data_IF_493491602502
#
_entry.id   IF_493491602502
#
_cell.length_a   1.000
_cell.length_b   1.000
_cell.length_c   1.000
_cell.angle_alpha   90.00
_cell.angle_beta   90.00
_cell.angle_gamma   90.00
#
_symmetry.space_group_name_H-M   'P 1'
#
loop_
_entity.id
_entity.type
_entity.pdbx_description
1 polymer ?
#
# COMPACT_ATOMS: atom_id res chain seq x y z
N UNK A 1 -3.83 -10.49 15.45
CA UNK A 1 -3.68 -9.03 15.58
C UNK A 1 -2.76 -8.92 14.29
N UNK A 2 -3.08 -7.54 13.95
CA UNK A 2 -2.82 -6.77 12.94
C UNK A 2 -1.10 -6.85 12.43
N UNK A 3 -0.71 -7.20 11.15
CA UNK A 3 0.53 -6.70 10.86
C UNK A 3 0.20 -5.49 9.54
N UNK A 4 0.70 -4.27 9.45
CA UNK A 4 0.23 -3.51 8.88
C UNK A 4 1.38 -3.57 7.26
N UNK A 5 0.97 -3.77 5.87
CA UNK A 5 1.19 -3.49 4.96
C UNK A 5 1.40 -2.04 4.47
N UNK A 6 1.76 -0.57 4.76
CA UNK A 6 1.34 0.85 4.39
C UNK A 6 2.10 1.35 3.56
N UNK A 7 2.14 2.06 2.94
CA UNK A 7 2.01 3.01 2.79
C UNK A 7 1.49 4.09 1.72
N UNK A 8 1.91 5.33 1.52
CA UNK A 8 1.65 6.99 0.19
C UNK A 8 1.21 5.67 -1.15
N UNK A 9 0.17 5.92 -1.68
CA UNK A 9 -0.41 5.64 -3.13
C UNK A 9 1.10 5.91 -3.64
N UNK A 10 1.39 4.70 -4.45
CA UNK A 10 2.17 4.58 -5.44
C UNK A 10 3.78 4.05 -5.25
N UNK A 11 3.44 4.17 -3.92
CA UNK A 11 4.92 3.17 -3.77
C UNK A 11 5.96 2.23 -3.60
N UNK A 12 4.81 1.17 -4.74
CA UNK A 12 5.41 -0.13 -4.45
C UNK A 12 4.65 -1.21 -3.59
N UNK A 13 3.38 -1.06 -2.59
CA UNK A 13 2.28 -1.31 -2.28
C UNK A 13 1.78 -3.03 -2.60
N UNK A 14 1.91 -2.45 -4.16
CA UNK A 14 0.91 -3.63 -4.52
C UNK A 14 2.20 -5.00 -4.82
N UNK A 15 3.58 -4.55 -5.15
CA UNK A 15 4.66 -5.30 -5.75
C UNK A 15 4.89 -6.33 -4.10
N UNK A 16 4.73 -5.74 -3.12
CA UNK A 16 5.40 -6.47 -1.90
C UNK A 16 4.15 -7.20 -1.80
N UNK A 17 2.70 -6.81 -1.75
CA UNK A 17 1.74 -7.76 -1.45
C UNK A 17 1.93 -8.99 -2.56
N UNK A 18 2.10 -8.54 -3.65
CA UNK A 18 1.68 -9.63 -4.50
C UNK A 18 2.85 -10.95 -4.40
N UNK A 19 3.64 -10.68 -3.73
CA UNK A 19 5.34 -11.85 -3.20
C UNK A 19 4.72 -11.77 -1.72
N UNK A 20 3.67 -11.33 -1.06
CA UNK A 20 3.41 -11.76 0.58
C UNK A 20 2.08 -12.96 -0.17
N UNK A 21 1.31 -12.52 -1.17
CA UNK A 21 0.07 -13.36 -1.82
C UNK A 21 0.41 -14.29 -2.37
N UNK A 22 1.71 -14.66 -2.98
CA UNK A 22 2.49 -15.70 -3.48
C UNK A 22 2.91 -16.87 -2.57
N UNK A 23 3.79 -16.04 -2.36
CA UNK A 23 4.25 -16.82 -0.89
C UNK A 23 3.83 -17.47 0.17
N UNK A 24 2.20 -16.80 1.07
CA UNK A 24 1.38 -17.50 1.74
C UNK A 24 0.63 -18.24 1.30
N UNK A 25 0.25 -17.94 0.13
CA UNK A 25 -1.31 -18.29 -0.08
C UNK A 25 -1.42 -19.17 -1.48
N UNK A 26 -0.44 -19.30 -2.43
CA UNK A 26 -0.45 -19.48 -3.58
C UNK A 26 0.48 -21.37 -3.30
N UNK A 27 0.32 -22.28 -3.86
CA UNK A 27 0.99 -23.65 -3.75
C UNK A 27 1.50 -23.75 -5.29
N UNK A 28 1.18 -23.36 -5.96
CA UNK A 28 1.35 -23.89 -7.57
C UNK A 28 1.11 -22.92 -8.54
N UNK A 29 0.10 -22.38 -8.62
CA UNK A 29 0.12 -21.01 -9.74
C UNK A 29 0.03 -19.75 -9.23
N UNK A 30 1.29 -19.13 -9.74
CA UNK A 30 1.12 -17.29 -9.38
C UNK A 30 0.48 -16.81 -10.35
N UNK A 31 -0.95 -15.76 -9.83
CA UNK A 31 -1.82 -14.90 -10.95
C UNK A 31 -1.69 -13.33 -10.00
N UNK A 32 -1.51 -12.87 -10.97
CA UNK A 32 -1.44 -11.14 -10.47
C UNK A 32 -2.67 -10.99 -9.76
N UNK A 33 -3.98 -11.89 -10.08
CA UNK A 33 -5.00 -10.80 -9.51
C UNK A 33 -5.51 -11.48 -8.85
N UNK A 34 -5.01 -12.66 -7.85
CA UNK A 34 -5.55 -13.05 -6.56
C UNK A 34 -5.33 -11.82 -5.53
N UNK A 35 -5.94 -12.04 -4.40
CA UNK A 35 -6.20 -10.31 -3.44
C UNK A 35 -6.35 -11.38 -2.24
N UNK A 36 -5.11 -12.18 -1.73
CA UNK A 36 -5.86 -12.51 -0.23
C UNK A 36 -5.59 -11.85 0.50
N UNK A 37 -4.25 -10.74 0.42
CA UNK A 37 -4.01 -9.46 1.68
C UNK A 37 -4.75 -8.33 1.14
N UNK A 38 -5.82 -8.54 1.89
CA UNK A 38 -7.14 -7.18 1.47
C UNK A 38 -6.75 -6.07 2.35
N UNK A 39 -7.55 -5.18 1.44
CA UNK A 39 -6.80 -3.73 2.06
C UNK A 39 -7.81 -3.34 3.25
N UNK A 40 -7.36 -2.81 4.34
CA UNK A 40 -8.52 -2.26 5.46
C UNK A 40 -8.16 -0.20 4.98
N UNK A 41 -9.21 0.51 5.23
CA UNK A 41 -10.76 -0.69 5.68
C UNK A 41 -11.70 -0.53 4.07
N UNK A 42 -12.53 -1.91 4.40
CA UNK A 42 -13.44 -1.89 3.61
C UNK A 42 -15.01 -1.89 4.34
N UNK A 43 -16.11 -1.61 4.06
CA UNK A 43 -17.35 -1.47 4.41
C UNK A 43 -17.76 -2.61 5.32
N UNK A 44 -17.12 -4.54 4.70
CA UNK A 44 -17.43 -5.11 5.64
C UNK A 44 -17.04 -5.36 6.98
N UNK A 45 -16.14 -4.56 7.04
CA UNK A 45 -15.66 -4.63 8.55
C UNK A 45 -16.30 -3.65 9.75
N UNK A 46 -16.62 -2.91 8.78
CA UNK A 46 -17.97 -1.91 10.17
C UNK A 46 -19.46 -2.72 10.15
N UNK A 47 -19.89 -3.51 9.73
CA UNK A 47 -21.39 -3.89 9.37
C UNK A 47 -21.71 -4.39 10.95
N UNK A 48 -21.14 -4.66 11.66
CA UNK A 48 -21.42 -4.97 12.99
C UNK A 48 -21.18 -3.63 14.09
N UNK A 49 -21.14 -2.58 13.43
CA UNK A 49 -20.90 -1.68 14.63
C UNK A 49 -21.82 -0.06 14.34
N UNK A 50 -22.84 -0.60 13.51
CA UNK A 50 -23.49 0.27 12.78
C UNK A 50 -23.43 1.33 12.47
N UNK A 51 -21.93 1.88 12.12
CA UNK A 51 -21.76 3.53 11.41
C UNK A 51 -21.87 3.91 10.38
N UNK A 52 -22.38 4.55 9.89
CA UNK A 52 -22.68 5.49 8.81
C UNK A 52 -21.25 5.61 8.28
N UNK A 53 -20.65 4.64 7.75
CA UNK A 53 -18.95 4.99 6.86
C UNK A 53 -18.98 5.71 5.78
N UNK A 54 -19.91 6.67 5.48
CA UNK A 54 -20.45 7.45 4.60
C UNK A 54 -19.47 8.76 5.22
N UNK A 55 -19.86 9.00 6.64
CA UNK A 55 -19.51 9.99 7.57
C UNK A 55 -18.03 10.14 7.74
N UNK A 56 -17.40 10.83 7.70
CA UNK A 56 -15.88 10.63 7.43
C UNK A 56 -15.76 11.02 9.37
N UNK A 57 -16.01 11.47 9.98
CA UNK A 57 -16.16 11.57 11.53
C UNK A 57 -16.81 9.66 12.41
N UNK A 58 -18.06 9.40 11.50
CA UNK A 58 -18.36 8.15 12.05
C UNK A 58 -17.20 6.77 11.69
N UNK A 59 -17.01 6.88 10.54
CA UNK A 59 -15.85 6.29 9.85
C UNK A 59 -14.48 6.06 10.52
N UNK A 60 -14.24 7.64 11.12
CA UNK A 60 -12.91 8.07 11.69
C UNK A 60 -12.75 7.09 13.09
N UNK A 61 -14.02 7.56 13.78
CA UNK A 61 -14.03 6.89 15.21
C UNK A 61 -14.69 5.70 15.90
N UNK A 62 -14.75 4.71 14.32
CA UNK A 62 -14.80 3.02 14.17
C UNK A 62 -13.76 2.46 13.82
N UNK A 63 -12.84 3.08 13.36
CA UNK A 63 -11.45 2.05 12.42
C UNK A 63 -10.95 0.92 13.88
N UNK A 64 -10.97 1.47 14.87
CA UNK A 64 -9.59 1.19 16.24
C UNK A 64 -10.58 -0.11 16.32
N UNK A 65 -12.52 0.18 16.58
CA UNK A 65 -12.99 -0.72 16.65
C UNK A 65 -13.53 -2.13 16.15
N UNK A 66 -13.34 -1.32 14.56
CA UNK A 66 -13.14 -2.62 13.73
C UNK A 66 -11.89 -3.20 13.63
N UNK A 67 -10.74 -2.70 13.99
CA UNK A 67 -9.95 -4.10 14.46
C UNK A 67 -9.73 -4.23 15.55
N UNK A 68 -10.23 -3.90 16.27
CA UNK A 68 -10.59 -5.21 17.76
C UNK A 68 -11.03 -6.34 17.38
N UNK A 69 -12.60 -5.77 16.75
CA UNK A 69 -13.28 -6.97 16.22
C UNK A 69 -12.53 -7.88 15.32
N UNK A 70 -11.71 -7.63 14.12
CA UNK A 70 -10.88 -8.44 13.44
C UNK A 70 -10.17 -9.31 14.15
N UNK A 71 -9.74 -8.65 15.36
CA UNK A 71 -8.35 -9.39 16.40
C UNK A 71 -8.77 -10.26 17.33
N UNK A 72 -10.09 -10.74 17.46
CA UNK A 72 -10.98 -11.39 18.27
C UNK A 72 -10.69 -13.07 18.54
N UNK A 73 -10.10 -13.07 17.24
CA UNK A 73 -9.70 -15.14 16.55
C UNK A 73 -8.67 -15.15 16.66
N UNK A 74 -8.00 -14.40 17.57
CA UNK A 74 -6.31 -14.31 17.74
C UNK A 74 -5.37 -14.67 17.12
N UNK A 75 -5.86 -15.08 15.42
CA UNK A 75 -5.09 -14.81 14.26
C UNK A 75 -4.23 -13.83 14.09
N UNK A 76 -2.68 -13.83 13.34
CA UNK A 76 -2.43 -13.10 13.25
C UNK A 76 -2.68 -12.02 11.47
N UNK A 77 -3.57 -11.48 11.05
CA UNK A 77 -3.39 -11.12 10.00
C UNK A 77 -2.75 -10.15 9.45
N UNK A 78 -2.46 -9.64 7.96
CA UNK A 78 -1.67 -9.03 7.38
C UNK A 78 -3.04 -7.98 6.40
N UNK A 79 -2.90 -6.68 6.42
CA UNK A 79 -3.74 -5.81 5.84
C UNK A 79 -3.46 -4.63 5.36
N UNK A 80 -3.28 -4.81 3.86
CA UNK A 80 -3.03 -3.08 3.15
C UNK A 80 -3.36 -2.31 3.48
N UNK A 81 -2.92 -0.92 3.66
CA UNK A 81 -3.50 0.35 3.88
C UNK A 81 -2.39 1.08 2.73
N UNK A 82 -3.20 2.51 2.55
CA UNK A 82 -2.67 3.49 2.26
C UNK A 82 -3.20 5.17 3.09
N UNK A 83 -4.18 4.11 4.23
CA UNK A 83 -4.10 5.64 5.27
C UNK A 83 -3.02 5.87 5.79
N UNK A 84 -2.89 7.15 6.15
CA UNK A 84 -1.45 7.95 6.98
C UNK A 84 -2.14 7.26 8.37
N UNK A 85 -0.82 7.22 9.45
CA UNK A 85 -1.07 7.14 10.78
C UNK A 85 -1.90 8.22 11.55
N UNK A 86 -2.91 8.60 10.92
CA UNK A 86 -3.54 9.93 11.73
C UNK A 86 -4.17 10.07 13.10
N UNK A 87 -4.45 11.21 13.40
CA UNK A 87 -5.25 11.23 14.91
C UNK A 87 -6.19 12.17 14.19
N UNK A 88 -7.56 11.63 14.80
CA UNK A 88 -8.72 12.76 14.51
C UNK A 88 -8.75 14.24 15.29
N UNK A 89 -10.04 14.83 15.48
CA UNK A 89 -9.95 16.49 15.85
C UNK A 89 -9.33 16.43 17.51
N UNK A 90 -10.02 15.29 18.32
CA UNK A 90 -10.28 14.97 19.41
C UNK A 90 -8.52 14.74 19.86
N UNK A 91 -7.63 14.07 19.13
CA UNK A 91 -6.61 13.63 19.48
C UNK A 91 -6.60 12.08 20.23
N UNK A 92 -8.13 11.37 20.10
CA UNK A 92 -8.54 10.31 20.63
C UNK A 92 -9.09 9.02 19.69
N UNK A 93 -8.98 9.58 18.75
CA UNK A 93 -9.28 8.84 17.54
C UNK A 93 -8.29 8.61 16.64
N UNK A 94 -7.45 6.84 16.74
CA UNK A 94 -6.57 7.22 15.84
C UNK A 94 -7.05 6.08 14.29
N UNK A 95 -5.99 5.96 12.94
CA UNK A 95 -6.42 4.60 12.24
C UNK A 95 -6.69 3.83 12.62
N UNK A 96 -5.18 3.67 13.49
CA UNK A 96 -4.77 2.12 14.28
C UNK A 96 -4.03 2.50 15.80
N UNK A 97 -3.96 1.63 16.33
CA UNK A 97 -3.37 1.65 17.64
C UNK A 97 -2.50 0.68 18.11
N UNK A 98 -1.27 0.42 19.12
CA UNK A 98 -0.86 -0.58 19.35
C UNK A 98 -0.93 -1.82 19.66
N UNK A 99 -2.53 -1.65 20.20
CA UNK A 99 -3.21 -3.09 21.09
C UNK A 99 -3.51 -3.71 20.15
N UNK A 100 -4.31 -3.15 18.88
CA UNK A 100 -4.20 -3.60 17.36
C UNK A 100 -3.50 -4.19 16.39
N UNK A 101 -2.42 -3.79 16.35
CA UNK A 101 -1.08 -3.69 15.56
C UNK A 101 -0.02 -4.70 16.35
N UNK A 102 0.25 -5.66 15.67
CA UNK A 102 0.96 -6.52 15.92
C UNK A 102 2.55 -5.68 15.72
N UNK A 103 2.61 -5.50 14.38
CA UNK A 103 3.65 -4.64 13.58
C UNK A 103 3.43 -3.79 12.22
N UNK A 104 4.53 -3.67 11.70
CA UNK A 104 3.97 -2.36 10.50
C UNK A 104 4.92 -2.91 9.22
N UNK A 105 4.88 -3.15 7.86
CA UNK A 105 5.99 -3.01 7.16
C UNK A 105 5.78 -1.87 6.52
N UNK A 106 6.20 -0.33 6.45
CA UNK A 106 6.05 0.50 5.57
C UNK A 106 6.89 0.56 4.34
N UNK A 107 6.15 0.78 3.61
CA UNK A 107 6.82 0.98 1.97
C UNK A 107 7.26 2.56 1.79
N UNK A 108 8.28 2.81 1.42
CA UNK A 108 8.94 3.70 0.84
C UNK A 108 9.32 4.49 -0.10
N UNK A 109 9.20 5.58 -1.09
CA UNK A 109 9.61 5.51 -2.34
C UNK A 109 10.21 7.03 -2.64
N UNK A 110 11.20 7.04 -3.14
CA UNK A 110 11.43 8.74 -3.54
C UNK A 110 10.06 9.29 -4.47
N UNK A 111 9.76 10.31 -3.40
CA UNK A 111 8.64 11.13 -4.09
C UNK A 111 8.92 11.28 -5.81
N UNK A 112 10.20 12.14 -6.09
CA UNK A 112 10.59 11.87 -7.29
C UNK A 112 10.11 11.15 -8.62
N UNK A 113 9.72 9.88 -7.76
CA UNK A 113 10.02 8.71 -8.51
C UNK A 113 8.35 8.28 -8.44
N UNK A 114 7.50 8.66 -7.38
CA UNK A 114 5.96 8.63 -7.06
C UNK A 114 5.70 9.69 -8.32
N UNK A 115 5.81 10.75 -8.49
CA UNK A 115 4.93 12.12 -8.87
C UNK A 115 4.52 11.80 -10.59
N UNK A 116 5.51 10.45 -11.49
CA UNK A 116 5.20 10.07 -12.42
C UNK A 116 3.88 9.03 -12.41
N UNK A 117 3.88 8.22 -11.49
CA UNK A 117 3.10 7.24 -11.37
C UNK A 117 1.86 7.75 -10.77
N UNK A 118 1.69 9.61 -9.98
CA UNK A 118 0.52 9.85 -9.40
C UNK A 118 -0.05 10.76 -10.83
N UNK A 119 0.86 11.51 -11.66
CA UNK A 119 0.23 12.17 -13.09
C UNK A 119 -0.74 10.85 -13.72
N UNK A 120 -0.10 9.87 -14.06
CA UNK A 120 -0.79 8.39 -14.81
C UNK A 120 -1.57 8.04 -14.22
N UNK A 121 -1.82 7.68 -12.60
CA UNK A 121 -3.05 6.92 -11.98
C UNK A 121 -4.16 7.86 -11.83
N UNK A 122 -3.84 8.81 -11.26
CA UNK A 122 -4.72 9.73 -10.98
C UNK A 122 -5.22 10.76 -12.48
N UNK A 123 -4.60 10.54 -13.31
CA UNK A 123 -4.90 11.27 -14.38
C UNK A 123 -4.37 13.07 -14.17
N UNK A 124 -3.59 13.41 -13.58
CA UNK A 124 -3.26 14.65 -13.53
C UNK A 124 -2.60 15.33 -14.89
N UNK A 125 -2.74 16.22 -15.21
CA UNK A 125 -2.92 17.06 -16.44
C UNK A 125 -1.21 17.33 -16.77
N UNK A 126 -0.42 17.54 -15.80
CA UNK A 126 0.86 17.84 -16.11
C UNK A 126 1.18 17.23 -14.64
N UNK A 127 2.71 17.49 -14.62
CA UNK A 127 3.55 17.28 -13.53
C UNK A 127 3.35 18.14 -12.28
N UNK A 128 3.11 19.60 -12.09
CA UNK A 128 2.60 20.60 -11.08
C UNK A 128 1.56 19.92 -10.65
N UNK A 129 0.47 19.97 -11.23
CA UNK A 129 -0.55 19.38 -10.70
C UNK A 129 -0.82 17.88 -9.52
N UNK A 130 0.40 17.11 -10.30
CA UNK A 130 0.72 15.48 -9.80
C UNK A 130 1.50 16.18 -8.27
N UNK A 131 2.37 17.29 -8.45
CA UNK A 131 3.24 17.79 -7.10
C UNK A 131 2.33 18.51 -6.24
N UNK A 132 1.32 19.07 -6.75
CA UNK A 132 0.45 20.01 -6.28
C UNK A 132 -0.44 18.78 -5.27
N UNK A 133 -0.76 17.56 -6.01
CA UNK A 133 -1.61 16.39 -5.20
C UNK A 133 -1.05 15.57 -4.04
N UNK A 134 0.46 15.54 -4.34
CA UNK A 134 1.75 15.36 -3.11
C UNK A 134 1.80 15.82 -2.02
N UNK A 135 1.71 17.00 -2.00
CA UNK A 135 1.91 18.34 -0.80
C UNK A 135 0.25 18.31 0.11
N UNK A 136 -0.54 18.14 -0.47
CA UNK A 136 -1.75 18.18 0.39
C UNK A 136 -2.11 17.52 1.09
N UNK A 137 -2.50 17.31 2.12
CA UNK A 137 -3.50 16.53 2.92
C UNK A 137 -4.64 16.29 2.34
N UNK A 138 -5.37 15.36 1.79
CA UNK A 138 -6.07 14.96 1.38
C UNK A 138 -7.25 13.44 1.92
N UNK A 139 -8.29 13.77 1.53
CA UNK A 139 -8.75 12.46 1.66
C UNK A 139 -8.80 11.36 0.05
N UNK A 140 -8.96 10.42 -0.06
CA UNK A 140 -8.71 9.91 -1.55
C UNK A 140 -10.05 8.63 -1.45
N UNK A 141 -10.88 8.74 -2.43
CA UNK A 141 -11.80 7.46 -2.47
C UNK A 141 -13.41 8.30 -2.03
N UNK A 142 -14.46 7.10 -1.26
CA UNK A 142 -15.26 7.26 -0.52
C UNK A 142 -16.35 7.67 -1.61
N UNK A 143 -16.30 7.37 -2.24
CA UNK A 143 -18.01 8.16 -3.56
C UNK A 143 -17.92 6.20 -3.48
N UNK A 144 -19.76 6.57 -3.02
CA UNK A 144 -20.73 5.25 -3.01
C UNK A 144 -20.85 4.85 -4.70
N UNK A 145 -20.74 5.20 -5.75
CA UNK A 145 -20.20 4.11 -6.85
C UNK A 145 -18.82 3.07 -6.96
N UNK A 146 -18.05 3.48 -6.07
CA UNK A 146 -16.80 2.62 -5.54
C UNK A 146 -16.87 1.95 -5.09
N UNK A 147 -17.68 1.43 -4.11
CA UNK A 147 -18.09 0.73 -2.84
C UNK A 147 -16.82 0.92 -1.95
N UNK A 148 -15.82 2.18 -2.42
CA UNK A 148 -15.09 2.44 -1.61
C UNK A 148 -14.84 3.58 -0.18
N UNK A 149 -14.34 3.25 0.78
CA UNK A 149 -14.10 3.91 2.25
C UNK A 149 -13.17 5.12 1.94
N UNK A 150 -13.35 6.07 2.55
CA UNK A 150 -12.56 7.15 3.12
C UNK A 150 -10.81 7.01 2.82
N UNK A 151 -10.16 6.85 1.82
CA UNK A 151 -8.91 6.76 2.35
C UNK A 151 -7.74 8.10 2.93
N UNK A 152 -7.57 8.67 4.02
CA UNK A 152 -7.09 9.90 4.59
C UNK A 152 -5.46 9.66 4.37
N UNK A 153 -5.22 10.09 3.14
CA UNK A 153 -3.47 9.46 2.88
C UNK A 153 -2.95 10.97 2.92
N UNK A 154 -3.43 11.80 3.63
CA UNK A 154 -2.53 13.26 3.87
C UNK A 154 -1.27 13.36 2.48
N UNK A 155 -0.50 14.52 2.63
CA UNK A 155 0.49 14.88 1.96
C UNK A 155 1.59 13.73 2.58
N UNK A 156 2.35 13.74 1.05
CA UNK A 156 3.71 12.80 1.01
C UNK A 156 4.44 12.78 2.39
N UNK A 157 4.21 13.73 2.68
CA UNK A 157 5.96 13.88 3.59
C UNK A 157 4.51 13.87 5.25
N UNK A 158 3.44 13.96 5.34
CA UNK A 158 2.56 13.88 6.12
C UNK A 158 2.44 12.78 6.71
N UNK A 159 1.69 11.80 5.63
CA UNK A 159 2.12 10.87 5.55
C UNK A 159 3.27 9.23 6.13
N UNK A 160 4.33 9.95 5.24
CA UNK A 160 5.40 9.15 5.78
C UNK A 160 5.76 9.80 7.13
N UNK A 161 5.80 10.67 8.23
CA UNK A 161 6.16 11.34 9.55
C UNK A 161 5.18 10.59 10.17
N UNK A 162 3.73 10.40 9.58
CA UNK A 162 2.81 9.65 10.44
C UNK A 162 3.36 8.10 11.35
N UNK A 163 3.47 8.08 10.12
CA UNK A 163 4.15 6.19 10.59
C UNK A 163 5.50 5.94 10.98
N UNK A 164 6.43 6.60 10.70
CA UNK A 164 7.88 6.80 11.33
C UNK A 164 7.15 7.34 13.03
N UNK A 165 6.31 7.73 13.10
CA UNK A 165 6.35 7.92 14.80
C UNK A 165 5.87 6.04 15.53
N UNK A 166 5.61 5.28 14.76
CA UNK A 166 4.79 4.02 15.17
C UNK A 166 6.01 3.29 15.41
N UNK A 167 6.41 2.82 16.90
CA UNK A 167 7.58 2.01 16.86
C UNK A 167 7.82 0.82 17.75
N UNK A 168 6.56 -0.16 17.56
CA UNK A 168 6.34 -1.50 18.02
C UNK A 168 6.07 -1.90 16.70
N UNK A 169 7.72 -3.09 16.64
CA UNK A 169 6.89 -3.76 15.21
C UNK A 169 7.76 -3.14 14.11
N UNK A 170 8.57 -1.79 13.90
CA UNK A 170 8.56 -1.23 12.55
C UNK A 170 9.51 -1.45 11.58
N UNK A 171 9.50 -2.13 10.43
CA UNK A 171 10.36 -2.22 9.61
C UNK A 171 10.17 -1.35 8.10
N UNK A 172 11.38 -0.57 8.11
CA UNK A 172 10.92 -0.28 6.55
C UNK A 172 11.39 -0.58 5.60
N UNK A 173 10.83 -0.52 4.54
CA UNK A 173 11.47 -0.72 3.22
C UNK A 173 11.25 0.25 2.29
N UNK A 174 12.51 0.32 1.31
CA UNK A 174 12.89 1.14 0.56
C UNK A 174 12.36 0.62 -0.99
N UNK A 175 11.59 1.15 -1.54
CA UNK A 175 11.37 0.56 -3.36
C UNK A 175 12.68 0.59 -3.99
N UNK A 176 13.39 1.60 -3.75
CA UNK A 176 14.76 1.67 -4.68
C UNK A 176 15.26 0.36 -4.40
N UNK A 177 15.32 0.26 -3.23
CA UNK A 177 16.43 -0.75 -2.56
C UNK A 177 15.73 -2.13 -3.21
N UNK A 178 14.26 -2.40 -3.25
CA UNK A 178 13.78 -3.67 -3.18
C UNK A 178 14.20 -3.88 -5.14
N UNK A 179 14.31 -2.68 -5.94
CA UNK A 179 14.86 -2.84 -7.18
C UNK A 179 15.92 -2.77 -7.47
N UNK A 180 16.93 -2.88 -6.13
CA UNK A 180 18.20 -2.69 -6.71
C UNK A 180 18.83 -4.12 -6.35
N UNK A 181 18.08 -5.01 -5.35
CA UNK A 181 18.71 -5.97 -4.72
C UNK A 181 17.16 -6.70 -3.94
N UNK A 182 16.30 -7.07 -4.84
CA UNK A 182 14.97 -7.39 -4.57
C UNK A 182 15.02 -9.15 -3.97
N UNK A 183 16.37 -10.00 -4.15
CA UNK A 183 16.33 -11.02 -3.37
C UNK A 183 16.60 -10.46 -1.61
N UNK A 184 17.85 -9.71 -1.23
CA UNK A 184 17.73 -9.20 0.31
C UNK A 184 16.65 -8.36 1.07
N UNK A 185 15.82 -7.86 0.09
CA UNK A 185 14.62 -7.01 0.67
C UNK A 185 13.58 -7.78 1.02
N UNK A 186 13.13 -8.88 0.08
CA UNK A 186 12.28 -9.34 0.47
C UNK A 186 12.86 -10.66 1.32
N UNK A 187 14.27 -11.09 1.20
CA UNK A 187 14.33 -11.85 2.85
C UNK A 187 14.36 -11.58 4.10
N UNK A 188 14.45 -9.92 3.87
CA UNK A 188 14.36 -8.95 5.48
C UNK A 188 12.70 -9.01 5.38
N UNK A 189 11.74 -8.75 4.85
CA UNK A 189 10.39 -9.02 5.07
C UNK A 189 10.41 -10.59 5.39
N UNK A 190 10.39 -11.54 5.08
CA UNK A 190 10.18 -12.60 5.08
C UNK A 190 10.68 -13.09 6.72
N UNK A 191 12.01 -12.46 7.36
CA UNK A 191 12.54 -12.61 8.63
C UNK A 191 11.81 -11.66 9.52
N UNK A 192 11.60 -10.79 9.63
CA UNK A 192 10.58 -9.79 10.00
C UNK A 192 9.14 -10.67 10.08
N UNK A 193 8.53 -11.27 9.22
CA UNK A 193 7.35 -12.14 9.48
C UNK A 193 8.23 -13.01 10.59
N UNK A 194 8.74 -13.49 10.07
CA UNK A 194 8.99 -14.80 11.24
C UNK A 194 9.43 -14.04 12.44
N UNK A 195 9.79 -12.89 12.56
CA UNK A 195 10.27 -12.59 14.29
C UNK A 195 8.39 -11.99 15.00
N UNK A 196 7.93 -11.20 13.99
CA UNK A 196 6.87 -10.71 14.74
C UNK A 196 5.44 -11.49 14.86
N UNK A 197 5.19 -12.43 13.27
CA UNK A 197 4.32 -12.84 13.39
C UNK A 197 4.10 -14.36 13.21
N UNK A 198 5.49 -14.81 13.84
CA UNK A 198 5.66 -16.43 13.42
C UNK A 198 5.37 -17.00 12.66
N UNK A 199 5.67 -16.74 12.12
CA UNK A 199 6.02 -17.14 10.26
C UNK A 199 6.19 -18.18 9.69
N UNK A 200 6.14 -19.14 9.01
CA UNK A 200 7.26 -20.44 8.84
C UNK A 200 7.34 -20.38 7.42
N UNK A 201 8.32 -20.52 6.63
CA UNK A 201 8.61 -19.97 5.11
C UNK A 201 9.72 -21.14 4.79
N UNK A 202 9.89 -22.30 3.93
CA UNK A 202 10.54 -22.45 2.94
C UNK A 202 11.76 -21.61 2.31
N UNK A 203 12.68 -21.25 2.40
CA UNK A 203 14.00 -20.76 1.36
C UNK A 203 13.41 -20.87 -0.22
N UNK A 204 13.33 -21.73 -0.26
CA UNK A 204 12.82 -22.42 -1.82
C UNK A 204 11.75 -21.64 -2.66
N UNK A 205 10.94 -21.92 -1.56
CA UNK A 205 9.73 -21.04 -2.06
C UNK A 205 9.47 -19.58 -1.54
N UNK A 206 10.61 -19.05 -0.83
CA UNK A 206 10.60 -17.22 -1.01
C UNK A 206 11.52 -17.11 -2.79
N UNK A 207 12.14 -17.75 -2.53
CA UNK A 207 13.55 -17.37 -4.30
C UNK A 207 11.95 -17.52 -5.18
N UNK A 208 11.26 -18.78 -5.36
CA UNK A 208 10.10 -18.71 -6.64
C UNK A 208 9.39 -17.70 -6.46
N UNK A 209 8.53 -17.12 -5.13
CA UNK A 209 8.07 -15.61 -5.14
C UNK A 209 8.40 -14.74 -5.18
N UNK A 210 9.90 -14.41 -5.24
CA UNK A 210 10.89 -13.38 -5.79
C UNK A 210 10.78 -13.12 -7.43
N UNK A 211 11.17 -14.69 -7.98
CA UNK A 211 10.77 -14.75 -9.20
C UNK A 211 9.50 -14.72 -10.24
N UNK A 212 8.62 -15.06 -9.16
CA UNK A 212 7.59 -14.69 -9.64
C UNK A 212 6.90 -13.42 -10.01
N UNK A 213 7.36 -12.69 -8.53
CA UNK A 213 6.80 -11.51 -8.55
C UNK A 213 7.87 -10.16 -9.59
N UNK A 214 9.09 -10.46 -10.28
CA UNK A 214 9.69 -9.80 -11.13
C UNK A 214 8.80 -8.72 -11.88
N UNK A 215 9.58 -7.97 -12.00
CA UNK A 215 8.78 -6.57 -13.11
C UNK A 215 8.12 -6.99 -14.17
N UNK A 216 9.33 -7.85 -14.87
CA UNK A 216 8.76 -8.53 -16.41
C UNK A 216 7.79 -9.80 -16.25
N UNK A 217 7.36 -10.53 -15.60
CA UNK A 217 6.66 -11.35 -15.24
C UNK A 217 5.64 -10.85 -14.91
N UNK A 218 5.31 -10.20 -14.14
CA UNK A 218 3.96 -8.82 -13.44
C UNK A 218 3.46 -8.37 -14.59
N UNK A 219 4.30 -7.61 -15.41
CA UNK A 219 3.45 -6.68 -16.85
C UNK A 219 3.24 -7.93 -17.96
N UNK A 220 3.90 -8.77 -17.84
CA UNK A 220 3.19 -9.87 -18.62
C UNK A 220 2.28 -11.09 -18.38
N UNK A 221 1.67 -10.84 -17.56
CA UNK A 221 0.58 -11.34 -16.96
C UNK A 221 -0.59 -10.42 -16.96
N UNK A 222 -0.07 -8.88 -16.66
CA UNK A 222 -1.04 -7.93 -17.13
C UNK A 222 -1.35 -7.94 -18.34
N UNK A 223 -0.48 -8.26 -19.19
CA UNK A 223 -0.94 -8.00 -21.00
C UNK A 223 -1.76 -9.11 -21.39
N UNK A 224 -1.18 -9.95 -20.68
CA UNK A 224 -2.60 -11.86 -20.66
C UNK A 224 -3.91 -11.34 -20.31
N UNK A 225 -3.68 -11.45 -18.66
CA UNK A 225 -4.84 -11.76 -18.33
C UNK A 225 -5.48 -9.91 -17.73
N UNK A 226 -5.20 -9.10 -18.18
CA UNK A 226 -5.70 -7.82 -16.99
C UNK A 226 -5.02 -7.69 -16.01
N UNK A 227 -5.50 -6.52 -14.65
CA UNK A 227 -4.79 -6.53 -13.58
C UNK A 227 -5.95 -6.07 -12.99
N UNK A 228 -6.77 -6.57 -12.06
CA UNK A 228 -8.06 -6.08 -11.03
C UNK A 228 -7.67 -5.22 -10.40
N UNK A 229 -6.59 -5.07 -9.89
CA UNK A 229 -5.89 -3.52 -9.05
C UNK A 229 -5.95 -2.55 -9.66
N UNK A 230 -5.83 -2.40 -11.19
CA UNK A 230 -5.81 -1.25 -12.08
C UNK A 230 -7.06 -0.61 -11.75
N UNK A 231 -7.56 1.29 -11.92
CA UNK A 231 -8.07 1.69 -11.84
C UNK A 231 -9.29 1.70 -12.94
N UNK A 232 -10.82 1.90 -12.77
CA UNK A 232 -11.72 1.52 -13.91
C UNK A 232 -11.51 2.90 -14.73
N UNK A 233 -11.02 3.93 -14.33
CA UNK A 233 -10.38 4.84 -15.79
C UNK A 233 -9.73 4.20 -16.39
N UNK A 234 -8.63 3.94 -15.71
CA UNK A 234 -6.86 3.27 -16.34
C UNK A 234 -7.39 1.97 -17.36
N UNK A 235 -8.41 1.30 -17.24
CA UNK A 235 -8.48 0.22 -17.99
C UNK A 235 -9.69 0.86 -19.18
N UNK A 236 -10.33 1.66 -18.69
CA UNK A 236 -10.72 2.15 -20.32
C UNK A 236 -9.76 3.11 -21.15
N UNK A 237 -8.78 3.66 -20.28
CA UNK A 237 -8.16 4.44 -21.41
C UNK A 237 -7.10 3.32 -21.74
N UNK A 238 -6.82 1.94 -21.55
CA UNK A 238 -6.24 1.30 -21.92
C UNK A 238 -4.44 1.21 -21.09
N UNK A 239 -4.09 2.14 -19.86
CA UNK A 239 -3.00 2.44 -19.40
C UNK A 239 -3.03 1.18 -18.41
N UNK A 240 -1.35 0.66 -18.50
CA UNK A 240 -0.99 -0.16 -17.66
C UNK A 240 -0.80 0.40 -16.15
N UNK A 241 -0.85 -0.97 -15.46
CA UNK A 241 -0.62 -0.63 -13.76
C UNK A 241 0.81 -0.63 -13.76
N UNK A 242 1.58 -1.56 -14.55
CA UNK A 242 2.62 -2.38 -14.57
C UNK A 242 3.73 -1.43 -15.75
N UNK A 243 3.22 0.30 -15.44
CA UNK A 243 3.95 0.49 -16.63
C UNK A 243 5.38 0.62 -16.34
N UNK A 244 5.96 2.34 -16.35
CA UNK A 244 7.66 2.25 -15.92
C UNK A 244 8.91 1.41 -15.11
N UNK A 245 8.37 0.72 -14.29
CA UNK A 245 8.84 -0.29 -13.22
C UNK A 245 10.39 0.43 -13.19
N UNK A 246 11.41 -0.16 -13.59
CA UNK A 246 12.87 -0.31 -13.30
C UNK A 246 13.46 1.44 -14.37
N UNK A 247 12.12 1.23 -15.72
CA UNK A 247 12.47 2.83 -16.16
C UNK A 247 12.25 4.14 -15.52
N UNK A 248 11.55 3.87 -14.74
CA UNK A 248 11.23 5.20 -13.89
C UNK A 248 12.21 5.60 -12.86
N UNK A 249 13.19 6.38 -14.12
CA UNK A 249 13.97 6.90 -13.14
C UNK A 249 13.69 8.87 -13.39
N UNK A 250 13.68 9.38 -12.30
CA UNK A 250 13.32 10.82 -12.38
C UNK A 250 14.27 11.88 -13.02
N UNK A 251 15.40 11.42 -12.65
CA UNK A 251 16.57 11.86 -13.44
C UNK A 251 16.69 12.01 -15.18
N UNK A 252 15.74 11.41 -15.58
CA UNK A 252 15.89 11.94 -16.67
C UNK A 252 14.37 11.73 -17.48
N UNK A 253 13.34 12.08 -16.57
CA UNK A 253 12.37 12.31 -16.88
C UNK A 253 11.45 13.64 -16.55
N UNK A 254 12.15 14.13 -15.28
CA UNK A 254 11.54 15.73 -14.75
C UNK A 254 12.16 16.89 -15.40
N UNK A 255 11.79 17.80 -15.38
CA UNK A 255 12.56 18.96 -15.58
C UNK A 255 13.39 19.57 -14.73
N UNK A 256 14.51 20.51 -14.45
CA UNK A 256 15.39 20.92 -13.22
C UNK A 256 14.32 21.59 -12.56
N UNK A 257 13.09 22.55 -12.96
CA UNK A 257 11.87 23.03 -12.47
C UNK A 257 11.51 21.79 -11.51
N UNK A 258 10.49 21.04 -11.81
CA UNK A 258 9.77 20.41 -10.85
C UNK A 258 10.89 19.71 -10.18
N UNK A 259 12.07 19.17 -10.38
CA UNK A 259 13.37 18.74 -9.34
C UNK A 259 13.43 19.02 -8.33
N UNK A 260 13.77 20.82 -8.47
CA UNK A 260 13.69 21.78 -7.56
C UNK A 260 12.52 22.19 -6.34
N UNK A 261 11.29 22.14 -6.98
CA UNK A 261 10.09 22.28 -6.45
C UNK A 261 9.86 20.82 -5.26
N UNK A 262 10.39 19.70 -5.59
CA UNK A 262 9.95 18.72 -4.64
C UNK A 262 11.40 18.73 -3.49
N UNK A 263 12.61 19.12 -3.97
CA UNK A 263 13.61 19.08 -2.60
C UNK A 263 13.10 20.14 -1.97
#
# INVERSE_FOLDING_TARGET
MIIWLASYPKSGNTWVRLFLDNLLFTNNQFDINNNFISQFPLRKHFLELNANVNDLNEFAMNCTAAQLRLNLDDKVKIYKTHNALWKWQDGKKLFTDEENTLGVIYIVRDPRNIITSVLNYFHKENYKAALEFMREDKVIGGAEEDNGLPTIIASWTNHYNSWKKFKKNYLLVKYEDLLNNPNKEFFKITEYLKKVGNFKFDEDKVYSAIKNCAFKNLSEQEDTFGFAGNSKSNKKLKQKFFNLGPKNQWQNILSVEIKSEIE
#
